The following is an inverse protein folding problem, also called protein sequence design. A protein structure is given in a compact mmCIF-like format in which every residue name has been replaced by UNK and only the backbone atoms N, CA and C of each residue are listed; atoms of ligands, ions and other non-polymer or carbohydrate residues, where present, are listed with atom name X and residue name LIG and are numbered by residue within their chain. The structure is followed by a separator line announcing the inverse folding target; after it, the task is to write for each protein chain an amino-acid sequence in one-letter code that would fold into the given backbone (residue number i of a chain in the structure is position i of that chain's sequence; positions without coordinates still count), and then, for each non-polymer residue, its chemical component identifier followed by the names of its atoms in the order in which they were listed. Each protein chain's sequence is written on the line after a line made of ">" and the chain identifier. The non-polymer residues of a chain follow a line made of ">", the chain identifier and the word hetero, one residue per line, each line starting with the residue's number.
data_IF_000004485816
#
_entry.id   IF_000004485816
#
_cell.length_a   1.000
_cell.length_b   1.000
_cell.length_c   1.000
_cell.angle_alpha   90.00
_cell.angle_beta   90.00
_cell.angle_gamma   90.00
#
_symmetry.space_group_name_H-M   'P 1'
#
loop_
_entity.id
_entity.type
_entity.pdbx_description
1 polymer ?
#
# COMPACT_ATOMS: atom_id res chain seq x y z
N UNK A 1 -36.52 -28.46 -33.68
CA UNK A 1 -36.56 -28.62 -32.47
C UNK A 1 -35.22 -29.23 -31.38
N UNK A 2 -35.16 -30.72 -31.66
CA UNK A 2 -33.39 -31.35 -31.14
C UNK A 2 -32.77 -30.54 -31.23
N UNK A 3 -32.48 -30.12 -32.48
CA UNK A 3 -30.87 -29.75 -32.64
C UNK A 3 -30.91 -28.40 -32.11
N UNK A 4 -31.39 -27.50 -31.66
CA UNK A 4 -31.47 -26.19 -31.09
C UNK A 4 -31.25 -26.59 -29.82
N UNK A 5 -31.73 -27.77 -28.92
CA UNK A 5 -31.49 -28.39 -27.39
C UNK A 5 -29.97 -28.54 -27.30
N UNK A 6 -29.49 -29.22 -27.95
CA UNK A 6 -28.57 -29.72 -27.86
C UNK A 6 -27.09 -28.55 -28.16
N UNK A 7 -27.06 -27.52 -29.10
CA UNK A 7 -26.71 -26.55 -28.70
C UNK A 7 -26.69 -25.74 -27.44
N UNK A 8 -28.22 -25.79 -27.22
CA UNK A 8 -28.03 -25.01 -25.72
C UNK A 8 -27.27 -25.66 -24.93
N UNK A 9 -27.45 -27.23 -24.43
CA UNK A 9 -26.77 -27.54 -23.59
C UNK A 9 -25.10 -27.43 -23.96
N UNK A 10 -24.96 -27.81 -25.15
CA UNK A 10 -23.35 -27.43 -25.37
C UNK A 10 -22.72 -26.29 -25.10
N UNK A 11 -23.03 -25.32 -25.20
CA UNK A 11 -23.39 -23.83 -25.11
C UNK A 11 -23.45 -23.65 -23.61
N UNK A 12 -23.94 -24.00 -23.16
CA UNK A 12 -24.02 -24.53 -21.65
C UNK A 12 -23.37 -24.46 -21.10
N UNK A 13 -22.63 -26.07 -21.13
CA UNK A 13 -21.32 -26.52 -20.61
C UNK A 13 -19.82 -25.78 -20.93
N UNK A 14 -20.12 -25.23 -21.51
CA UNK A 14 -18.96 -24.58 -22.47
C UNK A 14 -18.35 -23.19 -21.21
N UNK A 15 -19.63 -22.57 -20.57
CA UNK A 15 -19.82 -21.49 -20.27
C UNK A 15 -19.48 -21.72 -18.50
N UNK A 16 -20.47 -22.78 -18.16
CA UNK A 16 -19.59 -23.67 -17.16
C UNK A 16 -18.37 -23.71 -16.72
N UNK A 17 -17.96 -24.27 -18.01
CA UNK A 17 -16.40 -24.96 -17.74
C UNK A 17 -15.78 -23.72 -17.74
N UNK A 18 -15.47 -22.78 -18.88
CA UNK A 18 -14.74 -21.33 -18.80
C UNK A 18 -15.05 -20.69 -17.34
N UNK A 19 -16.04 -20.43 -16.44
CA UNK A 19 -16.28 -19.81 -15.40
C UNK A 19 -15.67 -20.60 -14.41
N UNK A 20 -15.97 -21.76 -14.14
CA UNK A 20 -15.20 -22.62 -13.19
C UNK A 20 -13.82 -22.63 -13.12
N UNK A 21 -12.97 -22.25 -14.57
CA UNK A 21 -11.48 -22.80 -14.65
C UNK A 21 -11.04 -21.26 -14.61
N UNK A 22 -11.90 -20.18 -14.35
CA UNK A 22 -11.79 -19.06 -14.14
C UNK A 22 -11.63 -18.49 -12.84
N UNK A 23 -12.46 -19.42 -11.99
CA UNK A 23 -11.96 -19.42 -10.16
C UNK A 23 -10.70 -20.00 -9.72
N UNK A 24 -10.49 -21.14 -10.41
CA UNK A 24 -9.32 -22.23 -10.13
C UNK A 24 -8.07 -21.24 -10.77
N UNK A 25 -8.37 -20.89 -11.64
CA UNK A 25 -6.68 -19.90 -12.01
C UNK A 25 -6.62 -19.30 -10.92
N UNK A 26 -7.62 -18.12 -10.51
CA UNK A 26 -7.67 -17.34 -9.89
C UNK A 26 -7.18 -17.80 -7.97
N UNK A 27 -7.70 -18.85 -7.28
CA UNK A 27 -7.33 -19.54 -6.46
C UNK A 27 -6.15 -20.02 -6.43
N UNK A 28 -6.04 -20.50 -7.35
CA UNK A 28 -4.15 -21.28 -7.84
C UNK A 28 -3.66 -20.41 -7.31
N UNK A 29 -3.68 -19.10 -8.05
CA UNK A 29 -2.86 -17.57 -8.10
C UNK A 29 -2.63 -16.75 -6.59
N UNK A 30 -3.74 -17.05 -6.12
CA UNK A 30 -4.13 -16.35 -4.47
C UNK A 30 -2.95 -17.67 -3.44
N UNK A 31 -2.95 -18.96 -3.84
CA UNK A 31 -2.17 -19.68 -3.18
C UNK A 31 -0.77 -19.36 -3.54
N UNK A 32 -0.68 -19.60 -4.52
CA UNK A 32 1.01 -18.99 -5.22
C UNK A 32 1.53 -18.11 -4.47
N UNK A 33 0.67 -16.79 -4.52
CA UNK A 33 1.23 -15.34 -3.67
C UNK A 33 1.15 -15.46 -2.31
N UNK A 34 0.38 -16.53 -1.63
CA UNK A 34 0.29 -17.22 -0.15
C UNK A 34 2.01 -17.56 0.56
N UNK A 35 2.12 -18.20 -0.58
CA UNK A 35 3.20 -19.12 -0.51
C UNK A 35 4.18 -18.16 -0.61
N UNK A 36 4.32 -17.59 -1.55
CA UNK A 36 5.69 -16.41 -1.63
C UNK A 36 6.07 -15.79 -0.73
N UNK A 37 4.86 -15.23 0.05
CA UNK A 37 4.92 -14.20 1.25
C UNK A 37 5.36 -15.22 2.15
N UNK A 38 5.15 -16.31 2.23
CA UNK A 38 5.18 -17.41 3.61
C UNK A 38 6.84 -17.92 3.59
N UNK A 39 6.97 -17.85 2.54
CA UNK A 39 8.40 -18.44 2.13
C UNK A 39 9.79 -17.60 1.79
N UNK A 40 9.27 -16.74 1.95
CA UNK A 40 10.12 -14.99 1.50
C UNK A 40 10.89 -15.26 2.69
N UNK A 41 12.31 -14.52 2.29
CA UNK A 41 13.67 -14.27 3.11
C UNK A 41 13.15 -13.20 3.22
N UNK A 42 12.03 -12.25 3.11
CA UNK A 42 11.77 -10.79 3.60
C UNK A 42 11.32 -11.01 4.88
N UNK A 43 10.99 -11.81 5.58
CA UNK A 43 10.49 -12.08 7.21
C UNK A 43 11.81 -12.25 7.90
N UNK A 44 13.34 -12.49 7.20
CA UNK A 44 14.01 -12.49 8.00
C UNK A 44 15.57 -10.98 7.69
N UNK A 45 14.74 -10.19 7.32
CA UNK A 45 15.51 -8.64 7.11
C UNK A 45 15.03 -8.24 8.19
N UNK A 46 15.83 -7.45 9.27
CA UNK A 46 15.96 -7.07 10.67
C UNK A 46 15.19 -5.52 10.49
N UNK A 47 14.68 -5.41 11.51
CA UNK A 47 14.23 -3.98 12.06
C UNK A 47 12.94 -3.57 10.77
N UNK A 48 12.41 -4.81 10.65
CA UNK A 48 10.61 -4.51 9.60
C UNK A 48 9.69 -3.78 10.64
N UNK A 49 8.92 -2.81 10.62
CA UNK A 49 8.32 -2.12 11.60
C UNK A 49 6.56 -2.86 11.43
N UNK A 50 6.54 -2.66 10.04
CA UNK A 50 5.17 -2.89 9.65
C UNK A 50 5.09 -3.47 8.43
N UNK A 51 4.67 -4.81 8.21
CA UNK A 51 4.07 -5.44 6.69
C UNK A 51 2.55 -5.30 6.83
N UNK A 52 2.18 -4.39 5.81
CA UNK A 52 0.37 -4.82 5.53
C UNK A 52 0.60 -5.64 3.66
N UNK A 53 -0.39 -6.81 4.19
CA UNK A 53 -0.24 -7.57 2.96
C UNK A 53 -1.59 -8.17 3.11
N UNK A 54 -2.27 -7.97 1.23
CA UNK A 54 -3.61 -8.19 1.01
C UNK A 54 -3.74 -9.63 0.35
N UNK A 55 -2.88 -10.57 0.34
CA UNK A 55 -3.14 -11.65 0.08
C UNK A 55 -3.53 -12.82 0.97
N UNK A 56 -3.13 -12.37 2.34
CA UNK A 56 -3.28 -13.41 3.36
C UNK A 56 -4.48 -13.78 3.77
N UNK A 57 -4.57 -14.52 4.70
CA UNK A 57 -5.69 -15.12 5.49
C UNK A 57 -5.81 -14.21 6.46
N UNK A 58 -6.89 -13.70 7.17
CA UNK A 58 -6.95 -12.81 8.12
C UNK A 58 -6.55 -11.36 7.93
N UNK A 59 -5.63 -11.01 6.70
CA UNK A 59 -5.15 -9.82 6.45
C UNK A 59 -5.82 -8.98 6.69
N UNK A 60 -7.35 -8.96 6.78
CA UNK A 60 -8.22 -7.62 7.36
C UNK A 60 -9.15 -7.74 8.46
N UNK A 61 -9.83 -6.91 8.51
CA UNK A 61 -11.03 -6.91 9.54
C UNK A 61 -12.05 -5.46 9.19
N UNK A 62 -13.35 -5.86 9.33
CA UNK A 62 -14.25 -5.26 8.95
C UNK A 62 -15.14 -4.23 10.79
N UNK A 63 -15.48 -3.21 10.31
CA UNK A 63 -15.93 -2.38 11.56
C UNK A 63 -15.76 -1.26 11.71
N UNK A 64 -16.14 -0.40 13.17
CA UNK A 64 -15.85 0.65 13.21
C UNK A 64 -15.87 0.98 14.69
N UNK A 65 -14.75 2.18 14.85
CA UNK A 65 -14.85 2.37 16.53
C UNK A 65 -15.48 4.11 16.89
N UNK A 66 -16.08 4.26 17.56
CA UNK A 66 -16.67 5.16 18.22
C UNK A 66 -14.88 6.56 18.55
N UNK A 67 -13.92 6.08 18.40
CA UNK A 67 -13.13 6.92 18.97
C UNK A 67 -11.79 6.25 18.05
N UNK A 68 -10.76 6.94 17.70
CA UNK A 68 -9.49 6.85 16.54
C UNK A 68 -8.47 6.14 18.19
N UNK A 69 -8.32 4.75 18.14
CA UNK A 69 -8.08 4.20 18.93
C UNK A 69 -7.11 2.69 18.56
N UNK A 70 -5.83 2.79 18.20
CA UNK A 70 -5.27 1.64 17.58
C UNK A 70 -5.09 0.32 18.35
N UNK A 71 -5.10 0.82 19.44
CA UNK A 71 -5.38 -0.60 20.30
C UNK A 71 -6.71 -1.14 20.87
N UNK A 72 -7.92 -0.54 19.77
CA UNK A 72 -9.50 -0.67 20.36
C UNK A 72 -9.48 -2.60 19.42
N UNK A 73 -9.89 -3.37 20.36
CA UNK A 73 -10.40 -4.77 19.88
C UNK A 73 -11.69 -4.81 19.33
N UNK A 74 -12.34 -4.08 18.48
CA UNK A 74 -13.46 -3.68 18.13
C UNK A 74 -13.79 -3.96 16.53
N UNK A 75 -12.76 -4.44 15.91
CA UNK A 75 -12.85 -4.59 14.57
C UNK A 75 -12.73 -6.26 14.32
N UNK A 76 -12.84 -7.16 13.91
CA UNK A 76 -13.81 -8.52 13.70
C UNK A 76 -12.78 -8.85 12.52
N UNK A 77 -11.87 -9.65 12.39
CA UNK A 77 -11.16 -10.52 11.45
C UNK A 77 -11.82 -11.14 10.56
N UNK A 78 -11.57 -11.06 9.45
CA UNK A 78 -12.25 -11.83 8.07
C UNK A 78 -11.88 -12.84 7.68
N UNK A 79 -11.82 -13.46 7.35
CA UNK A 79 -10.73 -14.95 6.62
C UNK A 79 -10.80 -14.20 5.52
N UNK A 80 -11.55 -14.30 4.38
CA UNK A 80 -11.65 -12.93 3.09
C UNK A 80 -13.15 -12.34 3.25
N UNK A 81 -13.04 -10.92 3.15
CA UNK A 81 -13.53 -9.94 2.55
C UNK A 81 -14.28 -10.42 1.07
N UNK A 82 -15.70 -10.31 1.59
CA UNK A 82 -16.37 -9.89 0.01
C UNK A 82 -15.58 -9.06 -1.01
N UNK A 83 -16.13 -9.19 -2.34
CA UNK A 83 -15.88 -8.28 -3.17
C UNK A 83 -16.55 -6.56 -3.05
N UNK A 84 -15.47 -5.27 -2.97
CA UNK A 84 -16.14 -4.26 -2.41
C UNK A 84 -16.83 -3.65 -0.76
N UNK A 85 -16.12 -4.97 0.32
CA UNK A 85 -16.33 -5.07 1.53
C UNK A 85 -15.56 -3.66 1.79
N UNK A 86 -16.23 -3.41 3.26
CA UNK A 86 -15.33 -2.04 3.79
C UNK A 86 -14.47 -2.43 4.70
N UNK A 87 -13.47 -2.28 4.69
CA UNK A 87 -12.41 -2.81 5.71
C UNK A 87 -12.08 -1.13 6.59
N UNK A 88 -11.91 -1.86 7.52
CA UNK A 88 -12.03 -1.01 9.00
C UNK A 88 -10.59 -1.15 9.50
N UNK A 89 -10.17 -2.40 9.33
CA UNK A 89 -8.27 -2.69 9.27
C UNK A 89 -7.79 -3.49 8.82
N UNK A 90 -6.28 -3.21 8.36
CA UNK A 90 -5.21 -3.83 7.24
C UNK A 90 -4.40 -4.57 8.68
N UNK A 91 -4.23 -5.41 8.40
CA UNK A 91 -3.26 -6.07 9.77
C UNK A 91 -2.25 -6.35 9.43
N UNK A 92 -1.40 -5.78 10.47
CA UNK A 92 0.36 -5.89 10.18
C UNK A 92 0.96 -7.31 10.39
N UNK A 93 1.64 -7.86 9.70
CA UNK A 93 1.64 -9.10 9.00
C UNK A 93 3.49 -9.31 9.57
N UNK A 94 3.99 -8.21 10.13
CA UNK A 94 5.56 -8.10 10.51
C UNK A 94 5.87 -8.93 11.65
N UNK A 95 6.67 -10.33 12.06
CA UNK A 95 6.68 -11.19 12.81
C UNK A 95 7.05 -10.58 14.21
N UNK A 96 8.09 -9.34 13.80
CA UNK A 96 8.53 -9.00 15.27
C UNK A 96 7.96 -8.01 16.04
N UNK A 97 6.48 -7.92 15.33
CA UNK A 97 5.38 -6.68 16.00
C UNK A 97 4.75 -7.50 16.86
N UNK A 98 4.57 -9.00 17.19
CA UNK A 98 4.12 -9.71 17.95
C UNK A 98 3.17 -9.45 18.97
N UNK A 99 3.38 -8.33 19.66
CA UNK A 99 2.55 -7.92 20.70
C UNK A 99 2.35 -6.89 20.63
N UNK A 100 2.59 -5.57 19.85
CA UNK A 100 2.23 -4.10 19.38
C UNK A 100 2.45 -4.34 18.15
N UNK A 101 1.21 -4.69 17.16
CA UNK A 101 0.18 -4.85 15.84
C UNK A 101 0.23 -3.52 15.22
N UNK A 102 1.34 -3.11 14.03
CA UNK A 102 1.39 -1.79 13.26
C UNK A 102 0.32 -1.22 12.71
N UNK A 103 -1.01 -2.81 12.44
CA UNK A 103 -1.84 -2.28 12.02
C UNK A 103 -2.67 -0.57 11.62
N UNK A 104 -2.93 -0.97 9.82
CA UNK A 104 -3.60 0.52 9.81
C UNK A 104 -5.43 0.36 9.96
N UNK A 105 -5.69 1.63 10.51
CA UNK A 105 -6.76 1.59 10.81
C UNK A 105 -7.81 3.00 10.01
N UNK A 106 -8.87 2.30 10.16
CA UNK A 106 -10.16 3.86 9.68
C UNK A 106 -10.90 3.63 10.27
N UNK A 107 -11.79 4.11 11.49
CA UNK A 107 -12.74 3.98 11.91
C UNK A 107 -14.28 4.86 11.66
N UNK A 108 -14.24 5.61 10.55
CA UNK A 108 -15.00 6.72 10.13
C UNK A 108 -15.47 5.05 9.11
N UNK A 109 -16.50 4.44 8.83
CA UNK A 109 -17.47 3.75 7.79
C UNK A 109 -17.12 4.69 5.94
N UNK A 110 -17.54 5.77 6.08
CA UNK A 110 -17.55 6.83 5.20
C UNK A 110 -16.30 6.99 4.04
N UNK A 111 -15.40 6.46 5.24
CA UNK A 111 -13.25 6.57 4.70
C UNK A 111 -12.60 5.78 4.46
N UNK A 112 -13.35 4.29 4.89
CA UNK A 112 -12.96 2.99 4.83
C UNK A 112 -12.64 2.30 3.47
N UNK A 113 -11.46 2.45 2.74
CA UNK A 113 -11.33 1.48 1.46
C UNK A 113 -12.09 0.57 1.38
N UNK A 114 -12.37 0.29 0.14
CA UNK A 114 -12.75 -1.34 -0.39
C UNK A 114 -11.71 -2.62 -0.73
N UNK A 115 -12.13 -3.38 0.14
CA UNK A 115 -11.68 -4.48 -0.70
C UNK A 115 -12.13 -4.86 -2.33
N UNK A 116 -11.32 -5.20 -2.67
CA UNK A 116 -11.09 -5.63 -4.43
C UNK A 116 -10.88 -6.62 -5.27
N UNK A 117 -11.03 -8.29 -5.06
CA UNK A 117 -10.73 -9.55 -5.51
C UNK A 117 -9.29 -9.21 -6.54
N UNK A 118 -9.76 -8.37 -7.42
CA UNK A 118 -8.99 -8.39 -8.87
C UNK A 118 -8.27 -6.78 -8.92
N UNK A 119 -7.57 -6.82 -7.50
CA UNK A 119 -7.23 -5.27 -7.40
C UNK A 119 -5.66 -4.88 -8.41
N UNK A 120 -4.56 -5.78 -8.14
CA UNK A 120 -3.82 -5.94 -9.11
C UNK A 120 -3.16 -7.37 -9.15
N UNK A 121 -3.14 -7.46 -10.85
CA UNK A 121 -3.09 -8.55 -11.71
C UNK A 121 -3.44 -9.79 -11.08
N UNK A 122 -4.66 -9.68 -10.72
CA UNK A 122 -5.51 -10.70 -10.28
C UNK A 122 -5.42 -10.98 -8.85
N UNK A 123 -5.15 -10.13 -7.98
CA UNK A 123 -4.78 -10.58 -7.11
C UNK A 123 -5.46 -9.62 -5.78
N UNK A 124 -6.16 -10.08 -4.74
CA UNK A 124 -6.84 -8.79 -3.98
C UNK A 124 -6.23 -7.94 -3.37
N UNK A 125 -6.60 -6.64 -3.49
CA UNK A 125 -6.14 -5.29 -2.78
C UNK A 125 -6.99 -4.74 -2.41
N UNK A 126 -6.51 -3.33 -1.88
CA UNK A 126 -7.66 -2.46 -1.38
C UNK A 126 -7.47 -1.37 -2.43
N UNK A 127 -8.87 -1.10 -2.60
CA UNK A 127 -9.19 0.40 -3.22
C UNK A 127 -9.36 1.49 -2.61
N UNK A 128 -8.53 2.40 -3.02
CA UNK A 128 -9.40 3.95 -2.41
C UNK A 128 -9.52 4.63 -3.15
N UNK A 129 -11.15 5.03 -3.30
CA UNK A 129 -11.71 5.33 -4.01
C UNK A 129 -12.28 7.13 -3.68
N UNK A 130 -11.58 8.00 -3.85
CA UNK A 130 -11.78 9.16 -3.19
C UNK A 130 -11.99 10.79 -4.28
N UNK A 131 -12.98 9.51 -5.35
CA UNK A 131 -13.80 10.64 -6.09
C UNK A 131 -15.05 11.71 -4.92
N UNK A 132 -15.05 11.32 -3.82
CA UNK A 132 -16.30 12.43 -3.29
C UNK A 132 -15.86 12.65 -1.88
N UNK A 133 -15.27 11.77 -1.27
CA UNK A 133 -14.29 11.34 0.20
C UNK A 133 -13.41 10.94 0.25
N UNK A 134 -12.10 11.65 0.69
CA UNK A 134 -11.16 11.24 1.09
C UNK A 134 -11.19 9.78 1.57
N UNK A 135 -10.79 9.25 1.07
CA UNK A 135 -10.61 6.97 1.83
C UNK A 135 -8.71 7.18 2.39
N UNK A 136 -8.40 6.83 3.16
CA UNK A 136 -7.60 6.28 4.11
C UNK A 136 -7.33 5.43 5.20
N UNK A 137 -6.32 5.08 5.58
CA UNK A 137 -6.10 4.04 6.73
C UNK A 137 -4.60 4.79 7.46
N UNK A 138 -4.71 4.71 9.00
CA UNK A 138 -3.35 5.20 9.31
C UNK A 138 -2.95 4.63 10.61
N UNK A 139 -2.15 4.29 10.66
CA UNK A 139 -0.96 3.46 11.44
C UNK A 139 -0.23 4.18 12.53
N UNK A 140 -0.32 3.63 13.43
CA UNK A 140 1.27 3.87 14.38
C UNK A 140 2.48 3.86 14.08
N UNK A 141 2.75 3.73 12.63
CA UNK A 141 4.21 4.21 12.79
C UNK A 141 4.80 5.53 12.38
N UNK A 142 5.80 6.15 13.54
CA UNK A 142 5.68 7.28 13.16
C UNK A 142 7.14 7.29 12.04
N UNK A 143 7.18 7.81 10.95
CA UNK A 143 8.21 8.08 10.25
C UNK A 143 8.83 8.95 10.23
N UNK A 144 8.51 10.43 10.95
CA UNK A 144 9.36 11.40 10.97
C UNK A 144 10.63 11.22 11.17
N UNK A 145 11.59 12.04 10.19
CA UNK A 145 12.73 12.62 10.14
C UNK A 145 13.55 12.43 11.45
N UNK A 146 13.00 12.75 12.21
CA UNK A 146 13.60 13.45 13.68
C UNK A 146 13.57 11.58 14.96
N UNK A 147 12.03 11.09 14.57
CA UNK A 147 11.98 9.86 14.99
C UNK A 147 12.66 8.72 14.46
N UNK A 148 12.51 8.57 13.50
CA UNK A 148 12.53 7.59 11.95
C UNK A 148 13.95 7.84 10.80
N UNK A 149 15.59 8.47 11.29
CA UNK A 149 15.87 9.10 10.47
C UNK A 149 16.65 8.20 9.22
N UNK A 150 16.62 6.96 9.27
CA UNK A 150 17.10 5.85 8.35
C UNK A 150 15.35 4.99 8.30
N UNK A 151 15.23 5.22 6.74
CA UNK A 151 14.03 4.20 6.61
C UNK A 151 13.91 3.39 5.40
N UNK A 152 13.06 2.46 5.09
CA UNK A 152 13.09 2.01 3.77
C UNK A 152 11.59 1.83 4.14
N UNK A 153 10.78 1.87 3.03
CA UNK A 153 9.14 1.65 2.61
C UNK A 153 9.40 1.27 1.20
N UNK A 154 8.83 0.12 0.89
CA UNK A 154 7.87 -0.43 -0.29
C UNK A 154 6.26 -0.31 -0.46
N UNK A 155 5.91 0.16 -1.45
CA UNK A 155 4.37 -0.19 -1.83
C UNK A 155 4.15 -0.74 -2.97
N UNK A 156 3.68 -1.51 -3.37
CA UNK A 156 2.91 -2.27 -4.40
C UNK A 156 1.31 -1.78 -4.97
N UNK A 157 1.46 -0.88 -5.85
CA UNK A 157 0.15 -0.07 -6.10
C UNK A 157 0.21 -0.01 -7.64
N UNK A 158 -1.48 0.22 -8.03
CA UNK A 158 -1.63 1.00 -9.38
C UNK A 158 -2.79 1.61 -9.33
N UNK A 159 -2.57 3.14 -9.87
CA UNK A 159 -3.05 3.74 -9.79
C UNK A 159 -4.03 3.92 -11.20
N UNK A 160 -5.50 3.75 -11.10
CA UNK A 160 -6.44 3.44 -11.90
C UNK A 160 -6.51 4.76 -13.16
N UNK A 161 -6.91 5.79 -12.38
CA UNK A 161 -7.07 6.91 -13.57
C UNK A 161 -6.30 8.39 -12.40
N UNK A 162 -6.09 9.50 -13.28
CA UNK A 162 -5.21 10.33 -12.88
C UNK A 162 -6.61 11.99 -13.61
N UNK A 163 -6.59 12.39 -13.02
CA UNK A 163 -7.90 13.48 -12.98
C UNK A 163 -6.40 14.49 -12.76
N UNK A 164 -6.35 15.01 -14.06
CA UNK A 164 -5.14 15.78 -14.81
C UNK A 164 -4.82 17.08 -13.71
N UNK A 165 -3.91 17.14 -13.18
CA UNK A 165 -3.51 18.90 -12.16
C UNK A 165 -3.80 18.31 -10.73
N UNK A 166 -4.02 16.86 -10.24
CA UNK A 166 -4.19 16.85 -8.81
C UNK A 166 -3.27 16.59 -8.54
N UNK A 167 -2.14 16.47 -7.42
CA UNK A 167 -1.52 15.89 -6.77
C UNK A 167 -1.97 14.74 -5.86
N UNK A 168 -1.41 13.67 -6.07
CA UNK A 168 -2.01 12.37 -5.09
C UNK A 168 -0.98 11.81 -4.37
N UNK A 169 -1.15 11.11 -3.35
CA UNK A 169 -0.63 11.06 -2.45
C UNK A 169 -0.42 9.12 -2.04
N UNK A 170 0.46 8.42 -2.26
CA UNK A 170 0.87 7.18 -1.98
C UNK A 170 0.85 6.51 -0.61
N UNK A 171 1.50 7.83 0.49
CA UNK A 171 1.50 7.93 1.73
C UNK A 171 1.97 8.95 2.10
N UNK A 172 1.65 9.70 3.18
CA UNK A 172 2.05 10.85 4.19
C UNK A 172 2.20 10.41 5.78
N UNK A 173 3.22 11.81 6.24
CA UNK A 173 3.54 12.18 7.16
C UNK A 173 3.77 13.57 6.92
N UNK A 174 2.46 14.32 7.92
CA UNK A 174 3.21 15.73 7.38
C UNK A 174 1.93 16.94 8.65
N UNK A 175 3.20 17.63 8.94
CA UNK A 175 2.41 18.81 10.02
C UNK A 175 2.23 20.16 9.46
N UNK A 176 1.94 19.78 8.14
CA UNK A 176 2.29 21.56 7.50
C UNK A 176 2.92 21.91 6.72
N UNK A 177 4.33 20.77 6.45
CA UNK A 177 5.63 20.84 6.25
C UNK A 177 5.96 20.59 5.39
N UNK A 178 5.23 19.37 4.55
CA UNK A 178 5.33 18.74 3.15
C UNK A 178 6.41 17.54 4.11
N UNK A 179 6.23 16.78 4.88
CA UNK A 179 7.43 16.12 5.55
C UNK A 179 7.02 14.83 5.09
N UNK A 180 7.77 14.02 4.59
CA UNK A 180 8.22 12.60 4.07
C UNK A 180 6.77 12.19 3.54
N UNK A 181 6.38 12.60 1.85
CA UNK A 181 5.30 12.07 1.54
C UNK A 181 5.58 11.99 0.15
N UNK A 182 5.05 10.57 -0.14
CA UNK A 182 5.00 9.74 -1.30
C UNK A 182 4.22 10.37 -2.01
N UNK A 183 4.55 11.18 -3.27
CA UNK A 183 3.94 12.30 -4.15
C UNK A 183 3.81 11.28 -5.79
N UNK A 184 2.79 11.69 -6.33
CA UNK A 184 2.55 10.87 -7.73
C UNK A 184 1.55 12.16 -8.35
N UNK A 185 2.33 12.44 -9.25
CA UNK A 185 1.75 13.72 -10.07
C UNK A 185 2.71 13.91 -11.54
N UNK A 186 1.81 13.07 -12.21
CA UNK A 186 2.51 13.52 -13.82
C UNK A 186 3.06 14.51 -14.66
N UNK A 187 4.17 14.89 -15.03
CA UNK A 187 5.05 13.52 -15.34
C UNK A 187 6.14 12.68 -14.26
N UNK A 188 5.52 12.88 -12.89
CA UNK A 188 7.25 12.44 -11.74
C UNK A 188 6.05 12.07 -10.62
N UNK A 189 7.23 11.13 -10.28
CA UNK A 189 6.72 10.13 -8.51
C UNK A 189 7.98 10.68 -8.02
N UNK A 190 7.65 11.00 -6.65
CA UNK A 190 8.64 10.71 -5.70
C UNK A 190 8.40 11.55 -3.97
N UNK A 191 9.16 11.76 -3.57
CA UNK A 191 9.02 11.80 -1.76
C UNK A 191 9.09 13.13 -1.60
N UNK A 192 8.45 13.99 -1.05
CA UNK A 192 8.79 15.19 -0.54
C UNK A 192 9.41 15.17 0.77
N UNK A 193 9.98 16.41 0.85
CA UNK A 193 11.31 16.52 2.16
C UNK A 193 11.03 17.89 2.93
N UNK A 194 9.73 18.51 3.23
CA UNK A 194 9.51 20.12 2.79
C UNK A 194 10.18 20.54 2.29
N UNK A 195 11.83 20.68 2.30
CA UNK A 195 12.68 21.91 1.27
C UNK A 195 12.88 21.56 -0.06
N UNK A 196 12.10 20.33 0.11
CA UNK A 196 13.36 19.84 -1.40
C UNK A 196 12.07 18.40 -1.66
N UNK A 197 12.36 17.75 -2.62
CA UNK A 197 12.32 16.44 -3.20
C UNK A 197 12.58 15.15 -4.02
N UNK A 198 12.75 14.05 -3.65
CA UNK A 198 12.87 13.04 -4.89
C UNK A 198 12.09 13.18 -5.66
N UNK A 199 12.65 13.11 -6.68
CA UNK A 199 11.70 12.62 -7.85
C UNK A 199 11.95 12.52 -8.97
N UNK A 200 10.99 11.34 -9.50
CA UNK A 200 11.92 10.65 -11.04
C UNK A 200 10.74 11.31 -11.64
N UNK A 201 11.27 11.87 -12.77
CA UNK A 201 10.58 12.40 -13.90
C UNK A 201 10.02 11.40 -15.48
N UNK A 202 9.10 12.07 -15.96
CA UNK A 202 9.35 11.32 -17.33
C UNK A 202 8.79 10.03 -17.54
N UNK A 203 7.81 9.64 -16.21
CA UNK A 203 7.25 7.77 -15.50
C UNK A 203 6.06 8.01 -16.03
N UNK A 204 5.21 6.67 -17.07
CA UNK A 204 4.18 6.70 -17.01
C UNK A 204 3.55 6.02 -15.89
N UNK A 205 2.11 6.43 -15.50
CA UNK A 205 2.20 6.08 -13.85
C UNK A 205 0.69 5.68 -13.84
N UNK A 206 -0.21 5.67 -15.37
CA UNK A 206 -1.55 5.87 -15.26
C UNK A 206 -1.77 3.91 -15.48
N UNK A 207 -2.48 3.37 -14.76
CA UNK A 207 -2.88 2.16 -15.07
C UNK A 207 -1.74 1.11 -15.20
N UNK A 208 -0.75 1.11 -14.70
CA UNK A 208 0.14 0.20 -14.26
C UNK A 208 0.38 -0.07 -12.91
N UNK A 209 0.74 -1.13 -12.93
CA UNK A 209 0.36 -1.84 -11.82
C UNK A 209 2.11 -1.97 -11.59
N UNK A 210 2.70 -1.09 -10.11
CA UNK A 210 4.33 -0.67 -10.36
C UNK A 210 4.62 -0.64 -8.29
N UNK A 211 5.84 -1.51 -8.78
CA UNK A 211 6.59 -1.23 -7.09
C UNK A 211 7.43 -0.35 -6.82
N UNK A 212 7.22 0.90 -5.75
CA UNK A 212 7.62 2.36 -5.20
C UNK A 212 8.51 1.44 -4.17
N UNK A 213 9.81 2.00 -4.35
CA UNK A 213 10.64 1.96 -3.17
C UNK A 213 11.53 3.23 -2.78
N UNK A 214 11.32 3.73 -1.66
CA UNK A 214 12.21 4.74 -1.12
C UNK A 214 13.13 4.13 0.01
N UNK A 215 14.21 4.82 0.14
CA UNK A 215 15.16 4.61 0.71
C UNK A 215 16.04 5.68 1.38
N UNK A 216 16.02 6.25 2.75
CA UNK A 216 16.47 7.31 3.47
C UNK A 216 17.35 7.26 4.38
N UNK A 217 18.70 8.09 4.19
CA UNK A 217 19.46 8.17 5.56
C UNK A 217 19.67 9.96 5.74
N UNK A 218 19.16 10.22 6.45
CA UNK A 218 18.77 11.70 6.62
C UNK A 218 20.31 11.94 7.18
N UNK A 219 20.74 13.32 6.69
CA UNK A 219 22.03 14.11 7.04
C UNK A 219 23.23 13.85 6.20
N UNK A 220 22.60 12.26 5.38
CA UNK A 220 24.03 11.87 4.41
C UNK A 220 23.71 12.83 3.10
N UNK A 221 24.86 13.05 2.68
CA UNK A 221 24.97 13.74 1.11
C UNK A 221 24.10 12.52 0.04
N UNK A 222 23.37 12.99 -0.78
CA UNK A 222 22.39 11.98 -1.63
C UNK A 222 21.47 10.54 -1.21
N UNK A 223 21.61 10.57 0.24
CA UNK A 223 21.14 9.68 1.45
C UNK A 223 19.58 9.32 0.92
N UNK A 224 18.91 9.98 0.26
CA UNK A 224 17.70 9.40 0.17
C UNK A 224 17.33 9.34 -1.35
N UNK A 225 16.97 7.80 -1.45
CA UNK A 225 17.24 7.49 -3.48
C UNK A 225 15.34 6.85 -3.30
N UNK A 226 14.59 7.25 -4.73
CA UNK A 226 13.66 6.25 -4.99
C UNK A 226 13.41 5.66 -6.21
N UNK A 227 13.11 4.73 -6.10
CA UNK A 227 13.31 3.35 -7.54
C UNK A 227 11.55 2.92 -7.65
N UNK A 228 11.41 3.29 -8.62
CA UNK A 228 10.26 2.21 -9.51
C UNK A 228 10.88 0.84 -10.24
N UNK A 229 10.03 0.25 -10.41
CA UNK A 229 10.42 -1.28 -10.16
C UNK A 229 11.73 -1.55 -10.43
N UNK A 230 12.63 -1.17 -9.41
CA UNK A 230 13.88 -1.94 -9.22
C UNK A 230 15.08 -1.08 -10.32
N UNK A 231 14.59 0.29 -10.52
CA UNK A 231 15.45 1.40 -11.55
C UNK A 231 16.54 1.24 -11.38
N UNK A 232 17.51 1.20 -12.29
CA UNK A 232 19.23 1.20 -11.79
C UNK A 232 19.51 2.85 -11.86
N UNK A 233 18.94 3.30 -12.44
CA UNK A 233 19.14 5.01 -12.02
C UNK A 233 18.02 5.78 -10.80
N UNK A 234 18.08 5.74 -9.78
CA UNK A 234 17.29 6.26 -8.98
C UNK A 234 17.38 7.82 -8.35
N UNK A 235 16.34 8.41 -8.73
CA UNK A 235 16.69 9.52 -8.09
C UNK A 235 16.73 10.04 -6.63
N UNK A 236 17.82 10.95 -6.53
CA UNK A 236 19.01 10.88 -5.06
C UNK A 236 18.21 12.27 -5.06
N UNK A 237 18.43 12.59 -3.31
CA UNK A 237 18.29 13.91 -2.77
C UNK A 237 19.23 13.68 -1.12
N UNK A 238 19.50 14.87 -0.55
CA UNK A 238 19.96 15.12 0.73
C UNK A 238 18.78 15.34 1.54
N UNK A 239 18.93 14.41 2.66
CA UNK A 239 17.20 14.73 3.35
C UNK A 239 17.90 15.35 4.47
N UNK A 240 17.39 17.03 5.10
CA UNK A 240 17.96 17.23 5.99
C UNK A 240 17.24 16.85 7.49
N UNK A 241 18.07 16.82 8.49
CA UNK A 241 17.22 16.40 9.73
C UNK A 241 16.41 17.37 10.91
N UNK A 242 15.47 17.76 9.91
CA UNK A 242 14.89 19.01 10.14
C UNK A 242 13.49 18.12 9.98
N UNK A 243 12.62 17.64 10.82
CA UNK A 243 11.21 16.89 10.69
C UNK A 243 10.56 17.49 12.16
N UNK A 244 9.16 17.56 11.88
CA UNK A 244 7.94 18.07 12.71
C UNK A 244 6.84 17.14 12.47
N UNK A 245 6.84 15.96 12.37
CA UNK A 245 5.27 15.08 11.98
C UNK A 245 4.55 14.36 13.11
N UNK A 246 3.16 14.43 12.48
CA UNK A 246 2.40 13.79 13.96
C UNK A 246 3.09 12.30 13.87
N UNK A 247 2.35 11.75 15.00
CA UNK A 247 3.19 10.26 14.82
C UNK A 247 2.23 8.98 14.38
N UNK A 248 1.64 9.41 13.69
CA UNK A 248 0.86 8.58 11.98
C UNK A 248 1.49 8.52 10.68
N UNK A 249 1.09 7.28 10.38
CA UNK A 249 1.62 7.30 8.49
C UNK A 249 0.22 7.24 8.38
N UNK A 250 -0.20 8.19 7.29
CA UNK A 250 -1.26 7.73 6.60
C UNK A 250 -1.25 7.25 5.21
N UNK A 251 -2.26 6.20 4.68
CA UNK A 251 -2.24 5.51 3.87
C UNK A 251 -3.62 5.15 3.13
N UNK A 252 -3.88 5.54 2.01
CA UNK A 252 -2.91 6.82 1.04
C UNK A 252 -3.32 8.44 1.39
N UNK A 253 -3.08 9.34 1.24
CA UNK A 253 -2.72 10.23 1.13
C UNK A 253 -2.43 10.98 2.74
N UNK A 254 -2.46 12.00 2.73
CA UNK A 254 -2.19 12.87 4.12
C UNK A 254 -2.71 12.88 5.78
N UNK A 255 -2.31 13.26 6.63
CA UNK A 255 -2.59 13.95 7.92
C UNK A 255 -2.13 15.01 8.61
N UNK A 256 -2.70 16.16 7.20
CA UNK A 256 -2.31 17.48 7.86
C UNK A 256 -3.35 17.93 8.84
N UNK A 257 -3.21 17.87 10.56
CA UNK A 257 -3.43 17.90 11.57
C UNK A 257 -2.90 19.59 11.92
N UNK A 258 -3.00 20.91 11.61
CA UNK A 258 -2.63 21.69 12.25
C UNK A 258 -2.66 21.68 13.73
N UNK A 259 -1.50 21.54 14.47
CA UNK A 259 -1.72 22.17 16.03
C UNK A 259 -1.85 21.00 16.59
N UNK A 260 -2.66 19.61 16.19
CA UNK A 260 -3.16 18.84 17.36
C UNK A 260 -3.56 17.43 17.38
N UNK A 261 -2.93 16.56 18.04
CA UNK A 261 -3.11 15.46 17.89
C UNK A 261 -4.00 14.31 18.16
N UNK A 262 -5.58 14.71 17.62
CA UNK A 262 -6.70 13.90 17.31
C UNK A 262 -6.05 13.48 15.95
N UNK A 263 -5.93 12.18 16.01
CA UNK A 263 -6.75 11.39 15.06
C UNK A 263 -7.57 11.11 14.74
N UNK A 264 -8.69 12.00 13.95
CA UNK A 264 -10.62 11.95 13.99
C UNK A 264 -10.57 10.73 12.83
N UNK A 265 -9.59 9.99 11.93
CA UNK A 265 -9.81 9.43 11.03
C UNK A 265 -10.19 10.29 9.61
N UNK A 266 -10.01 11.80 9.82
CA UNK A 266 -10.01 12.41 8.56
C UNK A 266 -8.68 12.06 7.65
N UNK A 267 -9.15 12.29 6.58
CA UNK A 267 -7.79 11.88 5.08
C UNK A 267 -8.12 13.69 4.42
N UNK A 268 -6.74 14.17 4.17
CA UNK A 268 -6.47 14.94 3.88
C UNK A 268 -6.20 14.68 2.34
N UNK A 269 -6.29 15.35 1.49
CA UNK A 269 -6.38 15.03 0.10
C UNK A 269 -6.37 13.34 -0.50
N UNK A 270 -7.27 12.94 -1.00
CA UNK A 270 -7.79 11.55 -1.08
C UNK A 270 -7.37 11.34 -2.31
N UNK A 271 -6.40 10.22 -2.43
CA UNK A 271 -5.88 9.10 -3.62
C UNK A 271 -7.22 8.16 -4.47
N UNK A 272 -7.17 8.16 -5.66
CA UNK A 272 -7.80 7.36 -6.21
C UNK A 272 -6.36 6.14 -6.54
N UNK A 273 -6.61 5.37 -5.76
CA UNK A 273 -5.38 4.27 -6.01
C UNK A 273 -5.92 2.85 -5.40
N UNK A 274 -5.24 1.88 -5.67
CA UNK A 274 -5.26 0.19 -5.79
C UNK A 274 -4.15 0.14 -4.96
N UNK A 275 -3.47 -0.26 -3.40
CA UNK A 275 -2.84 -0.53 -3.03
C UNK A 275 -2.53 -2.02 -2.48
N UNK A 276 -1.56 -3.19 -3.08
CA UNK A 276 -2.08 -4.67 -2.57
C UNK A 276 -0.90 -4.75 -1.41
N UNK A 277 0.00 -4.14 -1.06
CA UNK A 277 1.29 -4.21 -0.25
C UNK A 277 2.15 -2.77 -0.03
N UNK A 278 2.08 -3.14 1.19
CA UNK A 278 3.20 -2.07 1.92
C UNK A 278 4.14 -2.55 3.30
N UNK A 279 5.48 -1.85 3.51
CA UNK A 279 6.39 -2.66 3.97
C UNK A 279 6.96 -1.45 4.64
N UNK A 280 7.30 -1.40 5.74
CA UNK A 280 8.21 -0.33 6.34
C UNK A 280 9.26 -1.03 7.18
N UNK A 281 10.79 -0.66 7.20
CA UNK A 281 11.82 -0.98 7.86
C UNK A 281 12.47 0.54 8.46
N UNK A 282 12.84 0.95 9.84
CA UNK A 282 13.32 1.36 10.34
C UNK A 282 15.08 1.35 10.29
N UNK A 283 15.34 1.39 9.09
CA UNK A 283 16.61 1.53 8.44
C UNK A 283 16.82 1.67 7.07
N UNK A 284 17.77 2.36 6.78
CA UNK A 284 18.16 2.19 5.14
C UNK A 284 18.35 1.03 4.96
N UNK A 285 17.90 0.11 4.36
CA UNK A 285 18.15 -0.90 3.77
C UNK A 285 19.79 -0.86 2.25
N UNK A 286 20.54 -2.25 2.66
CA UNK A 286 21.23 -1.60 1.43
C UNK A 286 20.73 -2.32 0.10
N UNK A 287 21.72 -2.03 -0.83
CA UNK A 287 20.67 -2.84 -1.83
C UNK A 287 21.27 -3.86 -2.82
N UNK A 288 21.73 -4.99 -1.47
CA UNK A 288 20.99 -6.45 -1.55
C UNK A 288 19.73 -6.68 -1.12
N UNK A 289 19.44 -6.04 -0.13
CA UNK A 289 18.14 -6.39 1.13
C UNK A 289 17.15 -5.63 0.23
N UNK A 290 17.64 -4.28 -0.58
CA UNK A 290 16.60 -3.53 -1.26
C UNK A 290 15.87 -4.65 -2.51
N UNK A 291 16.85 -5.16 -3.07
CA UNK A 291 17.03 -6.40 -4.12
C UNK A 291 16.20 -7.22 -4.08
N UNK A 292 16.07 -7.91 -3.00
CA UNK A 292 15.90 -9.46 -2.62
C UNK A 292 13.95 -8.50 -2.06
N UNK A 293 13.85 -7.91 -1.66
CA UNK A 293 12.35 -7.19 -0.88
C UNK A 293 11.70 -6.96 -2.50
N UNK A 294 12.32 -6.15 -3.30
CA UNK A 294 12.06 -5.64 -4.93
C UNK A 294 11.78 -6.82 -5.69
N UNK A 295 12.58 -7.94 -5.98
CA UNK A 295 12.24 -9.65 -6.44
C UNK A 295 10.73 -9.91 -5.80
N UNK A 296 11.06 -10.15 -4.35
CA UNK A 296 9.80 -10.69 -3.63
C UNK A 296 8.84 -10.31 -4.15
N UNK A 297 8.37 -8.45 -4.46
CA UNK A 297 7.16 -7.89 -4.69
C UNK A 297 7.15 -8.31 -5.81
N UNK A 298 8.14 -7.99 -6.84
CA UNK A 298 7.79 -8.53 -8.26
C UNK A 298 7.64 -10.03 -9.05
N UNK A 299 7.91 -11.25 -8.02
CA UNK A 299 7.82 -12.45 -8.36
C UNK A 299 5.98 -12.48 -7.75
N UNK A 300 5.80 -11.96 -6.30
CA UNK A 300 4.54 -12.05 -5.99
C UNK A 300 3.60 -11.35 -6.86
N UNK A 301 3.30 -10.16 -7.30
CA UNK A 301 2.41 -9.13 -8.23
C UNK A 301 2.81 -9.17 -9.54
N UNK A 302 3.74 -9.91 -10.15
CA UNK A 302 3.67 -10.32 -11.28
C UNK A 302 4.09 -8.96 -11.75
N UNK A 303 4.84 -8.47 -11.43
CA UNK A 303 5.80 -6.94 -11.94
C UNK A 303 6.85 -7.11 -12.34
N UNK A 304 6.73 -6.48 -13.56
CA UNK A 304 8.47 -6.90 -14.30
C UNK A 304 9.04 -5.82 -13.76
N UNK A 305 10.46 -5.66 -13.29
CA UNK A 305 11.48 -5.25 -12.37
C UNK A 305 12.65 -4.93 -13.36
#
# INVERSE_FOLDING_TARGET
>A
MIELSIVILIIGILVAGVTQSSRLVKRMRLTTAQQITSSSDVNSISDMVMWLEATQDFAFATGTNASFDFNANIYTDVDRPSDQDRIGRWNDKAIRNATTKKSAIQNALARQPKYVEDGINNLPALYFDSTSTALCMHSPVNIDRAIMPNLSIFAVYRWPSIETGQTQKLWGVDNGGWDRQAILSEPYVGVSHGAGATRITNFELRNKNQIFSYISKVGVTNGSMAYINSSTSPNIYTESNTGQSYPALTIPGNNNQGNGLTLDGNCVEGTNIVIGEFIVFDRALNSEERSAVEKYLAKKWAIKI
#
